data_IF_992390433081
#
_entry.id   IF_992390433081
#
_cell.length_a   1.000
_cell.length_b   1.000
_cell.length_c   1.000
_cell.angle_alpha   90.00
_cell.angle_beta   90.00
_cell.angle_gamma   90.00
#
_symmetry.space_group_name_H-M   'P 1'
#
loop_
_entity.id
_entity.type
_entity.pdbx_description
1 polymer ?
#
# COMPACT_ATOMS: atom_id res chain seq x y z
N UNK A 1 -13.65 -9.96 -17.86
CA UNK A 1 -12.89 -10.07 -17.00
C UNK A 1 -13.36 -10.14 -15.57
N UNK A 2 -12.74 -11.00 -15.05
CA UNK A 2 -13.55 -10.93 -13.18
C UNK A 2 -13.34 -9.52 -13.00
N UNK A 3 -14.59 -8.80 -11.98
CA UNK A 3 -14.55 -7.80 -11.17
C UNK A 3 -14.08 -8.46 -9.73
N UNK A 4 -12.78 -7.96 -9.45
CA UNK A 4 -12.18 -7.91 -8.29
C UNK A 4 -12.56 -7.35 -7.46
N UNK A 5 -13.36 -7.60 -6.16
CA UNK A 5 -13.90 -6.92 -5.07
C UNK A 5 -12.39 -6.39 -4.53
N UNK A 6 -12.51 -4.95 -3.84
CA UNK A 6 -11.24 -4.74 -2.80
C UNK A 6 -11.08 -5.80 -2.29
N UNK A 7 -11.29 -6.37 -1.58
CA UNK A 7 -11.55 -8.03 -0.24
C UNK A 7 -10.81 -8.32 -0.85
N UNK A 8 -11.38 -9.39 -2.25
CA UNK A 8 -10.52 -10.14 -3.12
C UNK A 8 -8.80 -9.03 -3.53
N UNK A 9 -8.75 -8.23 -3.38
CA UNK A 9 -7.51 -7.20 -4.11
C UNK A 9 -6.49 -7.45 -2.54
N UNK A 10 -7.44 -7.34 -1.68
CA UNK A 10 -6.42 -7.21 -0.27
C UNK A 10 -6.18 -8.21 -0.22
N UNK A 11 -6.80 -9.23 -0.45
CA UNK A 11 -6.49 -10.57 -0.46
C UNK A 11 -4.85 -11.11 -0.97
N UNK A 12 -4.98 -10.71 -2.30
CA UNK A 12 -4.04 -11.21 -3.25
C UNK A 12 -2.64 -10.71 -2.59
N UNK A 13 -3.06 -9.14 -2.80
CA UNK A 13 -1.97 -8.32 -2.22
C UNK A 13 -1.39 -8.68 -1.02
N UNK A 14 -1.99 -9.43 0.37
CA UNK A 14 -1.89 -10.07 1.63
C UNK A 14 -0.88 -10.95 1.32
N UNK A 15 -1.59 -12.11 0.11
CA UNK A 15 -0.40 -13.08 0.15
C UNK A 15 0.60 -13.05 -0.63
N UNK A 16 0.55 -12.18 -1.59
CA UNK A 16 2.19 -11.51 -2.19
C UNK A 16 2.90 -10.66 -1.11
N UNK A 17 2.56 -10.43 0.06
CA UNK A 17 3.39 -8.81 0.93
C UNK A 17 3.70 -10.83 1.89
N UNK A 18 3.00 -11.69 2.36
CA UNK A 18 3.52 -12.82 2.89
C UNK A 18 4.21 -13.60 2.54
N UNK A 19 4.61 -14.06 1.37
CA UNK A 19 5.78 -14.40 0.21
C UNK A 19 7.45 -13.34 0.77
N UNK A 20 6.63 -12.28 0.55
CA UNK A 20 7.81 -11.28 0.20
C UNK A 20 8.69 -11.18 1.55
N UNK A 21 7.81 -10.67 2.70
CA UNK A 21 7.97 -10.35 4.12
C UNK A 21 8.48 -11.57 4.84
N UNK A 22 8.36 -12.72 4.72
CA UNK A 22 8.04 -13.77 5.60
C UNK A 22 8.21 -13.23 6.69
N UNK A 23 6.67 -13.46 7.19
CA UNK A 23 6.17 -12.49 8.40
C UNK A 23 6.47 -13.92 9.63
N UNK A 24 6.71 -14.94 9.31
CA UNK A 24 6.98 -16.05 10.50
C UNK A 24 8.58 -16.38 10.55
N UNK A 25 9.68 -15.76 9.43
CA UNK A 25 11.01 -15.36 9.59
C UNK A 25 11.60 -14.70 11.05
N UNK A 26 12.32 -15.11 11.84
CA UNK A 26 12.93 -14.00 13.05
C UNK A 26 13.69 -12.93 12.13
N UNK A 27 13.46 -12.17 13.18
CA UNK A 27 12.69 -11.60 14.07
C UNK A 27 10.88 -11.79 13.60
N UNK A 28 10.14 -12.16 14.09
CA UNK A 28 8.63 -12.42 13.60
C UNK A 28 7.78 -11.37 13.73
N UNK A 29 7.12 -11.00 12.35
CA UNK A 29 6.26 -10.44 12.13
C UNK A 29 4.61 -10.53 12.30
N UNK A 30 4.42 -12.11 12.28
CA UNK A 30 3.26 -12.68 12.63
C UNK A 30 2.02 -11.89 13.01
N UNK A 31 1.05 -11.69 11.97
CA UNK A 31 -0.02 -10.93 12.63
C UNK A 31 -0.14 -9.39 12.96
N UNK A 32 0.97 -9.05 11.89
CA UNK A 32 1.03 -6.96 11.74
C UNK A 32 1.10 -6.77 10.34
N UNK A 33 1.45 -8.06 9.22
CA UNK A 33 1.66 -7.98 7.78
C UNK A 33 0.50 -7.14 7.45
N UNK A 34 -0.96 -7.66 7.76
CA UNK A 34 -1.76 -7.04 7.26
C UNK A 34 -2.27 -5.52 7.82
N UNK A 35 -1.69 -5.16 9.14
CA UNK A 35 -1.66 -3.61 9.58
C UNK A 35 -0.70 -2.76 8.41
N UNK A 36 -0.04 -3.25 8.22
CA UNK A 36 1.42 -2.37 7.37
C UNK A 36 0.60 -2.39 5.81
N UNK A 37 0.44 -3.53 5.64
CA UNK A 37 -0.26 -3.54 4.03
C UNK A 37 -1.64 -2.52 4.00
N UNK A 38 -2.19 -2.20 4.81
CA UNK A 38 -3.42 -1.23 4.60
C UNK A 38 -2.37 0.46 5.16
N UNK A 39 -1.09 0.44 5.47
CA UNK A 39 -0.84 2.13 5.51
C UNK A 39 -0.01 1.63 4.05
N UNK A 40 0.25 1.19 3.24
CA UNK A 40 0.93 1.24 1.87
C UNK A 40 -0.59 0.91 0.95
N UNK A 41 -2.06 1.30 1.44
CA UNK A 41 -2.93 1.38 0.18
C UNK A 41 -2.60 2.90 -0.20
N UNK A 42 -2.72 2.64 -2.08
CA UNK A 42 -2.30 3.81 -2.75
C UNK A 42 -4.10 4.65 -3.20
N UNK A 43 -4.76 3.79 -3.45
CA UNK A 43 -5.87 4.18 -3.88
C UNK A 43 -7.02 3.50 -3.20
N UNK A 44 -7.79 4.68 -2.64
CA UNK A 44 -9.19 4.37 -1.84
C UNK A 44 -10.06 4.02 -2.71
N UNK A 45 -11.53 3.86 -2.53
CA UNK A 45 -12.68 3.78 -2.79
C UNK A 45 -13.44 5.42 -2.80
N UNK A 46 -14.20 5.75 -4.22
CA UNK A 46 -14.73 7.05 -4.04
C UNK A 46 -16.04 6.82 -2.79
N UNK A 47 -16.22 7.91 -2.13
CA UNK A 47 -17.28 8.30 -1.34
C UNK A 47 -17.99 9.37 -1.23
N UNK A 48 -19.31 9.41 -1.30
CA UNK A 48 -19.89 10.67 -1.26
C UNK A 48 -19.75 11.45 -0.01
N UNK A 49 -19.60 12.88 -0.59
CA UNK A 49 -19.99 13.81 0.43
C UNK A 49 -18.29 13.96 1.42
N UNK A 50 -17.40 13.72 0.99
CA UNK A 50 -15.77 13.50 1.30
C UNK A 50 -15.23 14.23 0.86
N UNK A 51 -14.59 14.62 1.73
CA UNK A 51 -13.20 16.01 1.79
C UNK A 51 -12.06 15.23 0.93
N UNK A 52 -11.57 15.17 -0.08
CA UNK A 52 -10.22 15.02 -1.05
C UNK A 52 -9.40 16.23 -0.76
N UNK A 53 -7.69 15.61 -1.34
CA UNK A 53 -6.97 16.93 -0.88
C UNK A 53 -6.20 16.04 -2.97
N UNK A 54 -5.68 17.40 -3.20
CA UNK A 54 -4.63 17.62 -4.38
C UNK A 54 -4.04 16.40 -4.25
N UNK A 55 -4.08 15.56 -5.25
CA UNK A 55 -3.58 13.77 -5.34
C UNK A 55 -3.60 12.59 -4.52
N UNK A 56 -5.16 12.93 -4.17
CA UNK A 56 -5.88 11.54 -3.46
C UNK A 56 -6.17 10.81 -4.95
N UNK A 57 -5.79 9.80 -4.68
CA UNK A 57 -6.43 8.57 -5.73
C UNK A 57 -7.52 7.76 -5.63
N UNK A 58 -8.45 7.71 -6.07
CA UNK A 58 -9.36 6.64 -5.85
C UNK A 58 -9.98 5.89 -7.15
N UNK A 59 -10.45 4.55 -6.66
CA UNK A 59 -11.20 3.70 -7.91
C UNK A 59 -13.00 3.77 -7.52
N UNK A 60 -13.75 3.66 -8.40
CA UNK A 60 -15.23 3.80 -8.53
C UNK A 60 -15.84 2.41 -8.18
N UNK A 61 -16.49 1.84 -7.57
CA UNK A 61 -17.41 1.20 -7.34
C UNK A 61 -19.01 1.04 -7.95
N UNK A 62 -19.21 -0.12 -9.04
CA UNK A 62 -18.64 -0.78 -9.55
C UNK A 62 -17.41 -0.51 -10.23
N UNK A 63 -16.92 -1.43 -10.11
CA UNK A 63 -15.45 -0.84 -11.22
C UNK A 63 -15.22 -1.01 -12.75
N UNK A 64 -14.76 0.49 -12.92
CA UNK A 64 -15.09 0.53 -14.40
C UNK A 64 -13.61 0.10 -14.86
N UNK A 65 -12.46 -0.30 -14.31
CA UNK A 65 -11.15 -0.63 -14.68
C UNK A 65 -9.98 0.91 -14.52
N UNK A 66 -10.82 1.53 -13.65
CA UNK A 66 -9.64 2.79 -13.97
C UNK A 66 -9.78 3.66 -12.55
N UNK A 67 -8.97 4.26 -12.31
CA UNK A 67 -8.52 5.21 -11.12
C UNK A 67 -8.53 6.90 -11.68
N UNK A 68 -8.70 6.82 -10.48
CA UNK A 68 -8.71 8.75 -10.28
C UNK A 68 -8.48 9.25 -9.80
N UNK A 69 -7.53 10.88 -10.44
CA UNK A 69 -6.68 11.31 -8.99
C UNK A 69 -7.16 12.89 -8.68
N UNK A 70 -7.47 12.95 -7.68
CA UNK A 70 -8.08 14.44 -7.33
C UNK A 70 -7.04 15.30 -7.95
N UNK A 71 -7.35 16.56 -8.73
CA UNK A 71 -7.04 17.55 -9.35
C UNK A 71 -7.26 18.96 -8.39
N UNK A 72 -8.36 19.12 -8.00
CA UNK A 72 -8.65 20.13 -7.06
C UNK A 72 -9.18 19.84 -5.95
N UNK A 73 -8.83 20.01 -4.46
CA UNK A 73 -9.19 19.58 -3.22
C UNK A 73 -10.55 20.46 -3.12
N UNK A 74 -11.04 19.79 -2.68
CA UNK A 74 -13.02 19.96 -2.40
C UNK A 74 -13.61 18.44 -2.10
N UNK A 75 -14.80 18.54 -1.42
CA UNK A 75 -15.94 17.64 -1.51
C UNK A 75 -16.58 17.21 -2.50
N UNK A 76 -16.61 15.87 -2.18
CA UNK A 76 -17.48 14.95 -3.72
C UNK A 76 -18.87 15.24 -3.26
N UNK A 77 -19.85 15.07 -4.26
CA UNK A 77 -20.66 15.35 -4.53
C UNK A 77 -21.95 14.30 -3.87
N UNK A 78 -22.91 14.23 -3.27
CA UNK A 78 -23.42 13.19 -2.41
C UNK A 78 -24.37 11.89 -3.43
N UNK A 79 -23.49 12.21 -4.68
CA UNK A 79 -23.82 11.23 -6.03
C UNK A 79 -22.21 11.19 -7.00
N UNK A 80 -22.49 9.93 -7.01
CA UNK A 80 -21.26 9.49 -7.80
C UNK A 80 -21.30 10.61 -9.50
N UNK A 81 -20.05 10.94 -9.81
CA UNK A 81 -20.26 11.74 -10.96
C UNK A 81 -20.13 10.64 -12.48
N UNK A 82 -20.68 10.97 -13.47
CA UNK A 82 -20.27 10.34 -14.47
C UNK A 82 -18.70 9.70 -15.24
N UNK A 83 -18.36 8.92 -14.24
CA UNK A 83 -16.83 8.52 -14.63
C UNK A 83 -16.41 7.88 -16.01
N UNK A 84 -15.60 9.07 -16.92
CA UNK A 84 -15.20 8.85 -18.17
C UNK A 84 -14.04 8.12 -17.56
N UNK A 85 -14.17 6.57 -18.90
CA UNK A 85 -12.72 5.97 -19.18
C UNK A 85 -11.90 6.56 -20.01
N UNK A 86 -12.32 7.62 -20.58
CA UNK A 86 -11.26 8.31 -21.34
C UNK A 86 -9.76 8.56 -20.80
N UNK A 87 -8.66 8.28 -21.72
CA UNK A 87 -7.47 8.62 -21.10
C UNK A 87 -7.36 10.07 -20.55
N UNK A 88 -6.97 10.69 -19.56
CA UNK A 88 -6.59 12.23 -19.13
C UNK A 88 -7.77 13.18 -19.12
N UNK A 89 -9.41 12.59 -18.83
CA UNK A 89 -10.25 13.18 -18.74
C UNK A 89 -10.51 13.47 -17.84
N UNK A 90 -11.46 15.21 -17.93
CA UNK A 90 -11.85 15.68 -16.38
C UNK A 90 -13.16 15.44 -15.84
N UNK A 91 -13.16 15.61 -14.41
CA UNK A 91 -14.48 15.34 -14.03
C UNK A 91 -15.21 15.69 -12.77
N UNK A 92 -16.18 16.78 -13.03
CA UNK A 92 -16.66 17.99 -11.69
C UNK A 92 -17.08 16.83 -10.86
N UNK A 93 -17.22 16.90 -9.60
CA UNK A 93 -17.46 16.19 -8.13
C UNK A 93 -17.90 16.83 -7.01
N UNK A 94 -18.86 17.94 -6.60
CA UNK A 94 -19.25 18.49 -6.14
C UNK A 94 -18.13 19.80 -6.66
N UNK A 95 -17.43 20.75 -5.54
CA UNK A 95 -16.06 20.83 -5.22
C UNK A 95 -14.90 20.51 -5.74
N UNK A 96 -14.67 19.36 -5.90
CA UNK A 96 -13.23 18.21 -6.53
C UNK A 96 -13.84 18.37 -7.57
N UNK A 97 -12.47 18.13 -8.63
CA UNK A 97 -12.27 17.65 -9.87
C UNK A 97 -11.23 16.51 -9.76
N UNK A 98 -11.50 15.35 -10.76
CA UNK A 98 -10.82 14.48 -11.18
C UNK A 98 -10.37 14.65 -12.07
N UNK A 99 -9.20 13.76 -12.34
CA UNK A 99 -8.37 13.60 -13.93
C UNK A 99 -8.59 11.74 -13.84
N UNK A 100 -8.07 11.16 -14.76
CA UNK A 100 -7.90 9.83 -15.47
C UNK A 100 -6.75 9.86 -14.90
N UNK A 101 -6.49 8.71 -14.00
CA UNK A 101 -4.94 8.43 -13.46
C UNK A 101 -4.41 6.96 -14.01
N UNK A 102 -5.38 6.67 -14.98
CA UNK A 102 -5.14 5.06 -15.12
C UNK A 102 -5.82 4.01 -14.85
N UNK A 103 -5.26 2.51 -15.34
CA UNK A 103 -5.68 1.24 -15.30
C UNK A 103 -6.04 1.55 -13.47
N UNK A 104 -6.91 0.50 -12.92
CA UNK A 104 -6.93 0.31 -11.73
C UNK A 104 -6.30 -0.57 -10.72
N UNK A 105 -6.14 -1.85 -11.60
CA UNK A 105 -5.46 -3.18 -11.23
C UNK A 105 -4.20 -3.23 -11.05
N UNK A 106 -3.08 -2.02 -11.27
CA UNK A 106 -1.79 -2.12 -11.10
C UNK A 106 -1.67 -1.29 -9.44
N UNK A 107 -2.01 -0.63 -9.29
CA UNK A 107 -1.83 -0.26 -7.56
C UNK A 107 -2.67 0.10 -6.21
N UNK A 108 -3.70 -0.55 -6.15
CA UNK A 108 -4.22 -0.66 -5.11
C UNK A 108 -3.74 -0.65 -3.73
N UNK A 109 -2.75 -1.81 -3.74
CA UNK A 109 -1.72 -2.03 -2.66
C UNK A 109 -0.51 -1.95 -3.22
N UNK A 110 0.48 -0.94 -2.56
CA UNK A 110 1.75 -1.07 -2.92
C UNK A 110 2.76 -1.95 -2.03
N UNK A 111 2.59 -3.33 -2.55
CA UNK A 111 2.90 -4.91 -1.79
C UNK A 111 4.58 -4.59 -1.79
N UNK A 112 5.12 -3.84 -2.57
CA UNK A 112 7.09 -3.44 -2.27
C UNK A 112 7.09 -2.43 -1.15
N UNK A 113 6.51 -1.16 -1.44
CA UNK A 113 6.22 -0.40 -0.15
C UNK A 113 6.26 -1.25 0.61
N UNK A 114 5.12 -2.08 1.12
CA UNK A 114 4.98 -2.62 2.44
C UNK A 114 5.95 -3.68 2.99
N UNK A 115 6.41 -5.02 1.97
CA UNK A 115 7.23 -5.41 2.22
C UNK A 115 9.06 -4.24 2.52
N UNK A 116 8.92 -3.88 2.24
CA UNK A 116 10.26 -2.86 2.61
C UNK A 116 10.03 -2.74 4.22
N UNK A 117 8.93 -1.67 4.72
CA UNK A 117 8.35 -1.51 5.82
C UNK A 117 8.63 -2.59 6.39
N UNK A 118 7.82 -4.29 6.20
CA UNK A 118 8.23 -5.61 7.25
C UNK A 118 9.19 -5.55 7.25
N UNK A 119 10.53 -5.62 6.59
CA UNK A 119 11.71 -6.16 6.51
C UNK A 119 12.87 -5.02 7.23
N UNK A 120 11.98 -3.43 7.39
CA UNK A 120 12.66 -2.69 8.51
C UNK A 120 12.39 -2.75 9.91
N UNK A 121 11.28 -3.22 10.07
CA UNK A 121 10.46 -3.41 11.38
C UNK A 121 11.37 -4.72 11.80
N UNK A 122 11.27 -5.52 11.59
CA UNK A 122 12.38 -6.95 11.61
C UNK A 122 13.84 -6.32 11.58
N UNK A 123 14.77 -5.56 11.04
CA UNK A 123 15.46 -5.30 11.30
C UNK A 123 15.69 -4.35 12.26
N UNK A 124 14.50 -3.43 12.92
CA UNK A 124 14.70 -2.84 14.33
C UNK A 124 14.77 -3.74 15.16
N UNK A 125 14.06 -4.89 15.18
CA UNK A 125 13.87 -5.96 16.45
C UNK A 125 15.22 -6.70 16.72
N UNK A 126 15.67 -6.76 15.18
CA UNK A 126 17.26 -7.39 14.96
C UNK A 126 18.39 -6.80 16.01
N UNK A 127 18.40 -5.35 16.00
CA UNK A 127 18.90 -4.17 16.41
C UNK A 127 18.92 -4.29 18.16
N UNK A 128 17.62 -4.12 18.53
CA UNK A 128 16.97 -4.65 20.08
C UNK A 128 17.87 -5.65 20.65
N UNK A 129 17.94 -6.87 19.63
CA UNK A 129 18.72 -8.09 20.05
C UNK A 129 20.33 -7.93 20.36
N UNK A 130 20.60 -7.18 19.46
CA UNK A 130 21.56 -6.56 19.34
C UNK A 130 22.06 -5.68 20.53
N UNK A 131 21.59 -5.21 21.14
CA UNK A 131 21.72 -4.32 22.18
C UNK A 131 22.04 -4.83 23.87
N UNK A 132 21.22 -5.90 23.60
CA UNK A 132 20.42 -6.88 24.90
C UNK A 132 21.15 -7.82 24.72
N UNK A 133 21.71 -8.56 24.20
CA UNK A 133 22.79 -9.98 23.83
C UNK A 133 24.01 -9.78 24.23
N UNK A 134 24.60 -10.91 24.51
CA UNK A 134 26.61 -10.55 24.70
C UNK A 134 26.83 -11.80 24.22
N UNK A 135 28.26 -12.13 23.45
CA UNK A 135 29.10 -12.55 23.51
C UNK A 135 28.63 -13.23 21.89
N UNK A 136 29.05 -14.59 21.71
CA UNK A 136 28.26 -14.81 20.18
C UNK A 136 27.12 -14.64 19.75
N UNK A 137 25.69 -14.57 20.91
CA UNK A 137 24.52 -14.24 20.46
C UNK A 137 24.69 -12.87 19.85
N UNK A 138 25.32 -12.11 20.42
CA UNK A 138 25.73 -10.76 19.86
C UNK A 138 26.27 -10.59 18.41
N UNK A 139 27.02 -11.26 17.94
CA UNK A 139 27.77 -11.40 17.02
C UNK A 139 26.37 -11.92 15.66
N UNK A 140 25.49 -12.90 16.27
CA UNK A 140 24.31 -13.46 15.72
C UNK A 140 23.16 -12.44 15.31
N UNK A 141 23.31 -11.73 16.02
CA UNK A 141 22.09 -10.70 16.12
C UNK A 141 22.29 -9.46 15.07
N UNK A 142 23.57 -9.42 15.27
CA UNK A 142 24.34 -8.09 14.39
C UNK A 142 23.91 -8.67 12.88
N UNK A 143 24.17 -9.87 12.71
CA UNK A 143 24.43 -11.04 11.10
C UNK A 143 22.50 -10.67 10.45
N UNK A 144 22.04 -10.99 11.85
CA UNK A 144 20.23 -10.82 11.45
C UNK A 144 20.11 -9.46 11.31
N UNK A 145 20.23 -8.34 11.87
CA UNK A 145 20.08 -7.41 11.62
C UNK A 145 20.48 -6.86 10.09
N UNK A 146 21.53 -7.25 9.26
CA UNK A 146 22.73 -6.80 8.37
C UNK A 146 21.63 -7.41 7.25
N UNK A 147 21.45 -8.69 7.45
CA UNK A 147 20.52 -9.17 6.47
C UNK A 147 18.76 -8.70 6.54
N UNK A 148 18.40 -8.53 7.34
CA UNK A 148 17.13 -7.75 7.44
C UNK A 148 17.20 -6.39 6.49
N UNK A 149 18.28 -5.40 7.10
CA UNK A 149 18.43 -4.52 6.41
C UNK A 149 18.79 -4.87 4.84
N UNK A 150 19.46 -5.50 4.37
CA UNK A 150 19.61 -5.97 2.77
C UNK A 150 18.67 -6.25 2.08
N UNK A 151 17.64 -7.24 3.01
CA UNK A 151 15.93 -7.44 2.12
C UNK A 151 15.41 -6.20 2.51
N UNK A 152 15.59 -5.28 3.42
CA UNK A 152 14.46 -3.85 3.32
C UNK A 152 14.81 -3.13 1.90
N UNK A 153 16.25 -3.22 1.57
CA UNK A 153 17.08 -2.44 0.41
C UNK A 153 16.81 -2.85 -0.73
N UNK A 154 16.35 -4.07 -1.09
CA UNK A 154 15.88 -5.18 -2.33
C UNK A 154 14.04 -4.40 -2.29
N UNK A 155 13.36 -4.06 -1.36
CA UNK A 155 12.11 -3.71 -2.02
C UNK A 155 11.74 -2.11 -1.71
N UNK A 156 13.24 -1.56 -1.59
CA UNK A 156 12.93 0.10 -1.95
C UNK A 156 12.04 0.88 -2.79
N UNK A 157 11.46 1.84 -2.55
CA UNK A 157 10.27 1.50 -3.82
C UNK A 157 10.86 2.27 -4.61
N UNK A 158 10.21 2.56 -6.16
CA UNK A 158 11.00 3.33 -7.27
C UNK A 158 10.83 4.23 -7.32
N UNK A 159 12.14 5.15 -6.92
CA UNK A 159 11.24 6.78 -7.45
C UNK A 159 10.71 7.13 -8.63
#
# INVERSE_FOLDING_TARGET
MADFTLEEMRHQAYEQLCLHAEPDCTPSIVGEEAAILERHMRCGVWAPSTLYIYGDEVQVYPRNGRRYMCIQTGTSSSTAPEWSTYPSSHMADGTANWEDAGPDYENVFDVRAAAHECWSVKAARASHLVTTSAGNSRVEASLLHEQCRARAREFTPLV
#
